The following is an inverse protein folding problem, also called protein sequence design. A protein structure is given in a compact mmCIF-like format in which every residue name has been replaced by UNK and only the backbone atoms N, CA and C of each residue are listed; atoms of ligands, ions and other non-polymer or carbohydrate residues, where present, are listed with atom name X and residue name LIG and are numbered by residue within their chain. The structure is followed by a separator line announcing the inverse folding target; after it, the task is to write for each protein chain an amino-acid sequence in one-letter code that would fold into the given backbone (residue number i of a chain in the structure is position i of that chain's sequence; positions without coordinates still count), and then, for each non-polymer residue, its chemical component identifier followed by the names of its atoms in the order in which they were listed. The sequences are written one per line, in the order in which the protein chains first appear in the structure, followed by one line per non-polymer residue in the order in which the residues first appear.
data_IF_149987730642
#
_entry.id   IF_149987730642
#
_cell.length_a   1.000
_cell.length_b   1.000
_cell.length_c   1.000
_cell.angle_alpha   90.00
_cell.angle_beta   90.00
_cell.angle_gamma   90.00
#
_symmetry.space_group_name_H-M   'P 1'
#
loop_
_entity.id
_entity.type
_entity.pdbx_description
1 polymer ?
#
# COMPACT_ATOMS: atom_id res chain seq x y z
N UNK A 1 18.06 -2.60 -1.80
CA UNK A 1 16.93 -3.93 -1.51
C UNK A 1 17.44 -4.82 -2.86
N UNK A 2 17.56 -6.16 -2.46
CA UNK A 2 17.18 -7.42 -3.06
C UNK A 2 16.17 -8.11 -3.47
N UNK A 3 15.36 -8.20 -4.06
CA UNK A 3 14.43 -9.34 -4.14
C UNK A 3 14.82 -10.54 -4.75
N UNK A 4 13.88 -11.68 -4.05
CA UNK A 4 13.59 -13.08 -4.48
C UNK A 4 12.80 -14.04 -4.74
N UNK A 5 12.50 -14.22 -5.73
CA UNK A 5 11.52 -15.26 -5.63
C UNK A 5 11.73 -16.83 -5.65
N UNK A 6 11.59 -17.43 -4.14
CA UNK A 6 11.94 -19.07 -4.18
C UNK A 6 10.37 -19.40 -4.30
N UNK A 7 9.32 -18.95 -5.16
CA UNK A 7 7.92 -19.62 -5.67
C UNK A 7 8.46 -20.61 -6.97
N UNK A 8 8.81 -21.87 -6.83
CA UNK A 8 8.94 -22.80 -7.57
C UNK A 8 8.00 -23.02 -8.19
N UNK A 9 6.65 -23.10 -7.79
CA UNK A 9 5.51 -23.99 -8.00
C UNK A 9 4.55 -23.39 -8.97
N UNK A 10 4.09 -22.26 -8.81
CA UNK A 10 2.73 -21.40 -9.08
C UNK A 10 3.95 -20.60 -10.66
N UNK A 11 3.03 -20.72 -11.87
CA UNK A 11 2.88 -20.64 -13.11
C UNK A 11 3.66 -19.02 -12.67
N UNK A 12 3.97 -18.29 -13.43
CA UNK A 12 4.62 -17.20 -13.89
C UNK A 12 5.02 -15.66 -12.41
N UNK A 13 4.81 -16.66 -10.88
CA UNK A 13 5.54 -16.12 -9.94
C UNK A 13 6.90 -15.66 -9.92
N UNK A 14 7.63 -16.06 -10.54
CA UNK A 14 8.95 -14.89 -10.30
C UNK A 14 9.05 -13.70 -11.54
N UNK A 15 8.46 -14.17 -12.47
CA UNK A 15 8.36 -12.70 -13.44
C UNK A 15 7.57 -11.83 -13.02
N UNK A 16 6.16 -12.87 -12.18
CA UNK A 16 5.69 -11.37 -11.70
C UNK A 16 6.18 -10.49 -11.02
N UNK A 17 7.26 -10.65 -9.96
CA UNK A 17 8.37 -10.27 -9.25
C UNK A 17 8.97 -9.60 -9.95
N UNK A 18 9.69 -10.02 -11.17
CA UNK A 18 10.44 -9.21 -12.10
C UNK A 18 10.16 -7.75 -12.55
N UNK A 19 8.75 -8.05 -12.88
CA UNK A 19 7.96 -6.81 -13.22
C UNK A 19 7.53 -6.00 -12.55
N UNK A 20 7.46 -6.29 -10.94
CA UNK A 20 7.35 -5.50 -10.07
C UNK A 20 8.21 -5.13 -9.37
N UNK A 21 9.37 -5.27 -9.23
CA UNK A 21 10.99 -5.18 -9.38
C UNK A 21 11.66 -4.23 -10.59
N UNK A 22 11.16 -4.41 -11.90
CA UNK A 22 11.56 -3.12 -12.65
C UNK A 22 11.08 -2.03 -12.45
N UNK A 23 9.74 -1.66 -11.84
CA UNK A 23 8.82 -0.75 -11.70
C UNK A 23 9.12 0.23 -10.66
N UNK A 24 9.59 -0.69 -9.64
CA UNK A 24 10.46 -0.23 -8.26
C UNK A 24 11.53 0.25 -8.69
N UNK A 25 12.59 0.10 -9.32
CA UNK A 25 13.64 -0.26 -9.43
C UNK A 25 14.48 -0.84 -8.58
N UNK A 26 14.09 -1.56 -7.65
CA UNK A 26 14.68 -2.81 -6.89
C UNK A 26 15.11 -4.06 -7.67
N UNK A 27 16.67 -4.06 -7.36
CA UNK A 27 17.58 -5.23 -7.68
C UNK A 27 16.63 -6.70 -7.72
N UNK A 28 16.60 -7.25 -8.39
CA UNK A 28 16.36 -9.08 -8.40
C UNK A 28 17.83 -9.94 -8.89
N UNK A 29 17.38 -11.33 -7.69
CA UNK A 29 18.31 -12.61 -7.92
C UNK A 29 17.40 -13.19 -8.66
N UNK A 30 17.15 -13.43 -10.26
CA UNK A 30 16.29 -14.26 -11.08
C UNK A 30 16.87 -15.72 -10.77
N UNK A 31 17.77 -16.32 -10.70
CA UNK A 31 18.29 -17.64 -10.49
C UNK A 31 17.89 -18.78 -11.50
N UNK A 32 18.42 -20.07 -11.87
CA UNK A 32 18.07 -21.16 -12.94
C UNK A 32 16.96 -21.39 -12.03
N UNK A 33 15.75 -22.34 -12.84
CA UNK A 33 15.42 -23.27 -11.67
C UNK A 33 15.04 -24.31 -13.30
N UNK A 34 15.47 -25.46 -12.47
CA UNK A 34 15.28 -26.58 -13.46
C UNK A 34 14.60 -27.80 -13.09
N UNK A 35 14.40 -27.31 -11.92
CA UNK A 35 13.01 -28.65 -10.81
C UNK A 35 12.36 -27.71 -9.94
N UNK A 36 11.36 -28.02 -10.15
CA UNK A 36 10.33 -27.36 -8.92
C UNK A 36 9.48 -28.19 -7.36
N UNK A 37 11.11 -28.18 -6.48
CA UNK A 37 11.48 -28.90 -5.44
C UNK A 37 11.92 -28.11 -4.41
N UNK A 38 11.86 -28.26 -3.05
CA UNK A 38 12.64 -28.04 -1.90
C UNK A 38 14.02 -27.84 -2.00
N UNK A 39 14.86 -28.44 -2.77
CA UNK A 39 16.15 -28.34 -2.93
C UNK A 39 16.74 -26.91 -3.80
N UNK A 40 15.74 -26.54 -4.84
CA UNK A 40 15.71 -25.82 -5.68
C UNK A 40 15.10 -24.45 -4.49
N UNK A 41 14.60 -24.39 -3.62
CA UNK A 41 13.76 -23.44 -3.33
C UNK A 41 14.97 -23.31 -2.19
N UNK A 42 15.72 -23.75 -1.61
CA UNK A 42 16.58 -23.82 -0.42
C UNK A 42 17.61 -23.24 -1.12
N UNK A 43 18.35 -23.94 -2.35
CA UNK A 43 19.41 -22.74 -3.30
C UNK A 43 19.06 -21.70 -3.97
N UNK A 44 18.17 -21.35 -4.26
CA UNK A 44 17.61 -19.97 -4.75
C UNK A 44 18.12 -19.12 -3.54
N UNK A 45 17.48 -19.52 -2.30
CA UNK A 45 17.55 -18.41 -1.03
C UNK A 45 18.89 -18.49 -1.23
N UNK A 46 19.83 -19.04 -0.88
CA UNK A 46 21.31 -19.56 -0.33
C UNK A 46 21.88 -18.13 -1.91
N UNK A 47 21.93 -18.46 -2.57
CA UNK A 47 22.69 -17.64 -3.70
C UNK A 47 21.81 -16.55 -3.90
N UNK A 48 20.65 -15.61 -3.37
CA UNK A 48 20.24 -14.64 -3.30
C UNK A 48 20.99 -14.07 -2.24
N UNK A 49 20.95 -14.64 -0.96
CA UNK A 49 21.66 -14.18 -0.08
C UNK A 49 23.14 -13.97 -0.24
N UNK A 50 24.04 -14.41 -1.12
CA UNK A 50 25.41 -14.53 -1.55
C UNK A 50 25.37 -13.10 -2.40
N UNK A 51 24.25 -13.33 -3.29
CA UNK A 51 24.36 -11.73 -4.20
C UNK A 51 24.19 -10.78 -3.40
N UNK A 52 22.88 -10.62 -2.24
CA UNK A 52 22.71 -9.20 -1.81
C UNK A 52 23.99 -8.94 -0.47
N UNK A 53 25.06 -9.88 -0.19
CA UNK A 53 26.54 -9.50 -0.13
C UNK A 53 26.96 -8.93 -0.71
N UNK A 54 27.39 -9.61 -1.94
CA UNK A 54 28.09 -8.85 -3.01
C UNK A 54 27.85 -7.47 -3.47
N UNK A 55 26.35 -7.40 -3.64
CA UNK A 55 26.32 -6.85 -4.27
C UNK A 55 25.81 -5.34 -3.14
N UNK A 56 26.35 -5.47 -2.13
CA UNK A 56 25.92 -4.68 -1.16
C UNK A 56 25.00 -4.25 -0.06
N UNK A 57 23.67 -4.95 -0.55
CA UNK A 57 22.59 -4.12 -0.46
C UNK A 57 22.15 -4.77 1.21
N UNK A 58 21.74 -3.83 1.63
CA UNK A 58 21.48 -3.92 3.56
C UNK A 58 19.82 -5.17 3.36
N UNK A 59 18.97 -4.82 2.59
CA UNK A 59 17.84 -6.00 3.14
C UNK A 59 17.71 -6.67 1.89
N UNK A 60 17.32 -8.04 1.87
CA UNK A 60 16.98 -9.22 1.31
C UNK A 60 15.54 -9.39 1.47
N UNK A 61 14.73 -9.66 0.30
CA UNK A 61 13.48 -9.91 0.58
C UNK A 61 13.08 -11.14 -0.15
N UNK A 62 12.55 -12.19 0.14
CA UNK A 62 12.51 -13.41 -0.51
C UNK A 62 10.56 -13.67 -0.52
N UNK A 63 10.21 -13.54 -1.59
CA UNK A 63 8.84 -14.41 -1.64
C UNK A 63 8.75 -15.62 -1.64
N UNK A 64 7.84 -16.12 -1.03
CA UNK A 64 8.01 -17.86 -0.81
C UNK A 64 6.38 -18.21 -1.73
N UNK A 65 6.21 -19.19 -1.65
CA UNK A 65 5.25 -20.10 -2.37
C UNK A 65 4.05 -19.91 -1.15
N UNK A 66 3.05 -19.46 -1.58
CA UNK A 66 2.01 -19.21 -0.73
C UNK A 66 0.75 -20.50 -0.93
N UNK A 67 -0.43 -20.57 -0.18
CA UNK A 67 -1.13 -21.70 0.03
C UNK A 67 -2.75 -21.78 0.72
N UNK A 68 -3.53 -21.88 -0.10
CA UNK A 68 -5.02 -21.76 0.64
C UNK A 68 -5.05 -22.53 1.72
N UNK A 69 -4.31 -23.91 1.94
CA UNK A 69 -4.80 -24.74 2.86
C UNK A 69 -3.13 -25.16 3.53
N UNK A 70 -3.14 -25.19 4.97
CA UNK A 70 -1.95 -25.49 5.63
C UNK A 70 -1.31 -27.39 5.30
N UNK A 71 -0.70 -27.04 4.28
CA UNK A 71 -0.05 -28.39 4.52
C UNK A 71 1.36 -28.85 4.91
N UNK A 72 1.34 -30.50 5.64
CA UNK A 72 2.53 -30.51 6.27
C UNK A 72 3.87 -30.22 5.54
N UNK A 73 3.92 -30.82 4.06
CA UNK A 73 5.28 -30.58 3.09
C UNK A 73 5.50 -29.02 2.82
N UNK A 74 4.71 -28.34 2.99
CA UNK A 74 4.96 -26.72 2.49
C UNK A 74 5.71 -26.01 4.06
N UNK A 75 5.06 -26.59 5.11
CA UNK A 75 5.26 -26.20 6.57
C UNK A 75 6.61 -26.96 6.89
N UNK A 76 7.24 -27.91 6.63
CA UNK A 76 8.43 -28.67 6.57
C UNK A 76 9.60 -27.82 5.63
N UNK A 77 9.12 -27.45 4.43
CA UNK A 77 9.85 -26.53 3.34
C UNK A 77 10.48 -25.24 3.84
N UNK A 78 9.35 -24.43 4.59
CA UNK A 78 9.15 -23.00 5.39
C UNK A 78 10.24 -23.49 6.64
N UNK A 79 9.94 -24.28 7.34
CA UNK A 79 11.00 -24.04 8.29
C UNK A 79 12.43 -24.66 8.05
N UNK A 80 12.55 -25.21 7.12
CA UNK A 80 14.07 -25.85 6.02
C UNK A 80 14.61 -24.22 5.79
N UNK A 81 14.03 -23.80 5.02
CA UNK A 81 14.00 -22.40 4.58
C UNK A 81 14.64 -21.47 5.97
N UNK A 82 13.53 -21.55 6.80
CA UNK A 82 13.76 -20.56 8.31
C UNK A 82 15.18 -21.34 8.35
N UNK A 83 15.44 -22.35 9.08
CA UNK A 83 16.81 -22.96 9.30
C UNK A 83 17.74 -22.35 8.55
N UNK A 84 17.70 -22.23 7.31
CA UNK A 84 18.59 -22.21 6.65
C UNK A 84 18.86 -20.50 6.20
N UNK A 85 18.20 -19.47 6.23
CA UNK A 85 18.18 -18.07 6.24
C UNK A 85 18.40 -17.58 7.70
N UNK A 86 17.71 -18.35 8.52
CA UNK A 86 18.42 -17.56 9.88
C UNK A 86 17.07 -16.18 10.11
N UNK A 87 16.14 -15.93 9.47
CA UNK A 87 16.15 -14.41 9.23
C UNK A 87 15.43 -13.71 10.19
N UNK A 88 15.73 -12.00 10.19
CA UNK A 88 15.43 -11.46 11.10
C UNK A 88 13.83 -11.01 11.51
N UNK A 89 13.24 -10.77 10.50
CA UNK A 89 11.90 -10.99 10.18
C UNK A 89 11.18 -11.84 9.34
N UNK A 90 10.43 -12.68 9.89
CA UNK A 90 8.91 -13.26 9.29
C UNK A 90 7.50 -12.84 9.49
N UNK A 91 7.21 -12.51 7.84
CA UNK A 91 5.91 -11.62 8.07
C UNK A 91 5.17 -12.69 7.26
N UNK A 92 3.75 -12.43 8.12
CA UNK A 92 2.69 -13.29 7.69
C UNK A 92 1.80 -12.57 6.54
N UNK A 93 1.73 -12.81 5.41
CA UNK A 93 0.83 -11.71 4.41
C UNK A 93 -0.88 -12.49 4.64
N UNK A 94 -1.87 -11.74 5.02
CA UNK A 94 -2.84 -12.03 5.31
C UNK A 94 -4.30 -11.34 4.10
N UNK A 95 -4.93 -11.93 3.56
CA UNK A 95 -6.18 -10.97 3.16
C UNK A 95 -7.29 -10.55 4.25
N UNK A 96 -7.71 -9.13 4.69
CA UNK A 96 -8.61 -8.53 5.61
C UNK A 96 -9.70 -9.52 4.98
N UNK A 97 -10.49 -10.03 3.90
CA UNK A 97 -11.75 -9.79 3.97
C UNK A 97 -11.98 -11.67 4.16
N UNK A 98 -10.86 -12.48 4.38
CA UNK A 98 -10.78 -13.64 4.44
C UNK A 98 -10.75 -14.69 5.89
N UNK A 99 -11.40 -13.63 6.94
CA UNK A 99 -11.89 -13.92 8.31
C UNK A 99 -11.14 -15.07 8.97
N UNK A 100 -12.25 -15.85 9.34
CA UNK A 100 -11.22 -16.96 10.32
C UNK A 100 -10.15 -18.16 9.90
N UNK A 101 -10.93 -18.53 8.64
CA UNK A 101 -9.49 -19.43 7.87
C UNK A 101 -7.88 -18.39 8.28
N UNK A 102 -8.00 -17.13 8.12
CA UNK A 102 -6.39 -16.21 7.92
C UNK A 102 -5.94 -16.33 9.33
N UNK A 103 -7.28 -15.93 10.27
CA UNK A 103 -6.98 -16.27 11.74
C UNK A 103 -6.05 -17.71 12.08
N UNK A 104 -6.89 -18.61 11.45
CA UNK A 104 -6.18 -20.37 12.22
C UNK A 104 -4.64 -20.56 11.18
N UNK A 105 -4.90 -20.17 10.21
CA UNK A 105 -3.63 -19.84 9.17
C UNK A 105 -2.69 -19.41 10.15
N UNK A 106 -2.93 -17.92 10.52
CA UNK A 106 -2.05 -17.30 11.27
C UNK A 106 -1.47 -18.10 12.40
N UNK A 107 -2.34 -18.40 13.07
CA UNK A 107 -2.03 -19.06 14.67
C UNK A 107 -0.92 -20.83 14.50
N UNK A 108 -1.04 -21.42 13.67
CA UNK A 108 -0.44 -22.52 12.80
C UNK A 108 0.94 -22.35 12.37
N UNK A 109 0.94 -20.93 11.28
CA UNK A 109 2.27 -20.27 10.86
C UNK A 109 2.54 -19.86 12.00
N UNK A 110 2.54 -19.47 13.13
CA UNK A 110 3.08 -18.56 14.03
C UNK A 110 3.78 -19.59 14.78
N UNK A 111 3.00 -20.56 15.61
CA UNK A 111 3.33 -22.16 15.89
C UNK A 111 5.15 -22.82 15.72
N UNK A 112 5.25 -22.86 14.07
CA UNK A 112 5.94 -23.37 13.53
C UNK A 112 7.16 -22.43 12.55
N UNK A 113 6.78 -21.18 12.68
CA UNK A 113 8.10 -20.25 12.16
C UNK A 113 7.99 -19.16 12.73
N UNK A 114 7.50 -19.21 13.89
CA UNK A 114 7.70 -17.94 15.43
C UNK A 114 7.98 -16.69 14.34
N UNK A 115 6.48 -16.29 13.77
CA UNK A 115 5.98 -15.14 13.14
C UNK A 115 6.84 -13.87 13.85
N UNK A 116 7.17 -12.47 13.30
CA UNK A 116 8.07 -11.26 13.95
C UNK A 116 6.70 -10.31 13.84
N UNK A 117 5.65 -10.65 12.78
CA UNK A 117 4.56 -9.25 12.03
C UNK A 117 3.88 -10.05 11.32
N UNK A 118 2.78 -9.07 10.56
CA UNK A 118 1.55 -9.39 9.81
C UNK A 118 1.80 -8.48 8.91
N UNK A 119 1.64 -8.58 7.82
CA UNK A 119 0.75 -7.55 6.58
C UNK A 119 -0.64 -7.77 6.51
N UNK A 120 -1.17 -7.10 6.09
CA UNK A 120 -2.83 -7.08 6.10
C UNK A 120 -3.22 -6.65 4.55
N UNK A 121 -3.64 -7.30 3.39
CA UNK A 121 -3.81 -6.91 2.40
C UNK A 121 -5.38 -6.45 2.44
N UNK A 122 -5.61 -6.15 1.01
CA UNK A 122 -7.47 -5.69 0.32
C UNK A 122 -7.98 -4.84 1.57
N UNK A 123 -7.63 -4.04 2.05
CA UNK A 123 -8.32 -3.23 3.29
C UNK A 123 -8.66 -2.06 2.14
N UNK A 124 -8.91 -1.77 1.30
CA UNK A 124 -9.73 -0.82 0.71
C UNK A 124 -10.91 -0.86 0.20
N UNK A 125 -11.66 -2.47 0.41
CA UNK A 125 -12.71 -3.18 0.55
C UNK A 125 -13.29 -3.33 1.63
N UNK A 126 -14.69 -3.52 2.01
CA UNK A 126 -15.98 -3.56 3.14
C UNK A 126 -15.24 -4.19 4.35
N UNK A 127 -13.57 -4.22 4.39
CA UNK A 127 -13.16 -5.40 5.21
C UNK A 127 -13.07 -4.44 6.55
N UNK A 128 -14.08 -4.57 7.95
CA UNK A 128 -14.67 -4.36 8.85
C UNK A 128 -13.17 -4.31 9.74
N UNK A 129 -12.18 -4.45 9.97
CA UNK A 129 -10.49 -4.73 10.15
C UNK A 129 -11.06 -6.12 11.31
N UNK A 130 -11.53 -6.54 11.07
CA UNK A 130 -11.67 -7.29 12.45
C UNK A 130 -10.92 -8.87 12.41
N UNK A 131 -10.63 -8.93 11.38
CA UNK A 131 -9.49 -9.85 11.20
C UNK A 131 -8.42 -9.42 11.63
N UNK A 132 -7.85 -8.32 11.72
CA UNK A 132 -6.62 -7.55 12.43
C UNK A 132 -6.27 -7.94 13.82
N UNK A 133 -7.51 -7.41 14.65
CA UNK A 133 -8.11 -7.95 15.59
C UNK A 133 -7.31 -9.22 15.61
N UNK A 134 -8.53 -10.38 15.48
CA UNK A 134 -8.37 -12.00 15.54
C UNK A 134 -6.94 -12.05 15.20
N UNK A 135 -6.45 -11.83 13.80
CA UNK A 135 -4.69 -12.37 13.84
C UNK A 135 -3.59 -11.71 15.30
N UNK A 136 -3.80 -10.69 15.68
CA UNK A 136 -2.87 -10.26 16.24
C UNK A 136 -3.60 -10.88 17.85
N UNK A 137 -4.48 -11.02 17.97
CA UNK A 137 -5.10 -11.90 19.03
C UNK A 137 -4.02 -13.44 19.36
N UNK A 138 -4.49 -14.04 18.47
CA UNK A 138 -3.99 -15.28 18.56
C UNK A 138 -2.80 -15.68 18.64
N UNK A 139 -1.42 -14.69 17.54
CA UNK A 139 -0.43 -14.69 17.25
C UNK A 139 0.46 -14.06 18.14
N UNK A 140 0.17 -12.77 18.68
CA UNK A 140 0.52 -11.87 19.64
C UNK A 140 1.35 -10.67 18.93
N UNK A 141 1.63 -11.12 17.67
CA UNK A 141 2.43 -10.13 16.79
C UNK A 141 1.79 -8.76 15.93
N UNK A 142 3.35 -7.95 15.58
CA UNK A 142 2.61 -6.76 15.28
C UNK A 142 2.36 -6.82 13.64
N UNK A 143 1.22 -6.07 13.64
CA UNK A 143 0.73 -5.83 12.06
C UNK A 143 1.48 -4.14 11.71
N UNK A 144 2.38 -4.96 10.74
CA UNK A 144 2.70 -3.59 10.58
C UNK A 144 2.85 -3.05 9.20
N UNK A 145 2.55 -3.60 8.43
CA UNK A 145 1.54 -2.72 7.31
C UNK A 145 0.15 -3.20 6.74
N UNK A 146 -0.26 -2.71 5.99
CA UNK A 146 -1.46 -2.35 5.23
C UNK A 146 -1.39 -1.73 3.43
N UNK A 147 -2.03 -2.82 2.94
CA UNK A 147 -2.34 -2.91 1.39
C UNK A 147 -3.50 -2.45 1.07
N UNK A 148 -3.72 -1.36 0.94
CA UNK A 148 -5.23 -0.94 0.56
C UNK A 148 -5.20 -0.24 -0.56
N UNK A 149 -4.81 -1.05 -1.84
CA UNK A 149 -5.32 -1.21 -2.74
C UNK A 149 -4.54 -2.71 -3.91
N UNK A 150 -4.44 -2.53 -5.29
CA UNK A 150 -3.58 -3.18 -5.89
C UNK A 150 -2.37 -3.10 -7.04
N UNK A 151 -1.88 -1.95 -6.46
CA UNK A 151 -0.85 -1.56 -7.27
C UNK A 151 0.19 -1.44 -5.99
N UNK A 152 1.49 -1.40 -6.75
CA UNK A 152 2.95 -1.59 -5.62
C UNK A 152 3.17 -0.32 -4.99
N UNK A 153 2.53 0.84 -5.09
CA UNK A 153 1.98 2.15 -4.12
C UNK A 153 1.33 1.61 -3.00
N UNK A 154 0.39 0.95 -3.23
CA UNK A 154 -0.99 0.76 -2.37
C UNK A 154 -0.14 0.17 -0.76
N UNK A 155 0.47 0.37 -0.41
CA UNK A 155 1.37 -0.42 0.99
C UNK A 155 1.50 0.59 1.70
N UNK A 156 0.65 0.64 3.40
CA UNK A 156 1.08 1.74 4.13
C UNK A 156 1.63 1.53 5.19
N UNK A 157 2.33 1.92 6.62
CA UNK A 157 2.63 1.95 7.61
C UNK A 157 1.22 1.32 8.43
N UNK A 158 0.99 0.75 9.18
CA UNK A 158 -0.15 0.06 10.51
C UNK A 158 0.03 1.04 11.35
N UNK A 159 -1.16 1.90 11.64
CA UNK A 159 -1.76 3.08 12.50
C UNK A 159 -3.08 2.11 13.46
N UNK A 160 -2.49 1.60 14.49
CA UNK A 160 -3.74 1.22 15.58
C UNK A 160 -5.44 1.83 15.26
N UNK A 161 -4.96 3.78 15.61
CA UNK A 161 -5.69 4.85 15.92
C UNK A 161 -6.67 4.72 14.44
N UNK A 162 -5.90 4.91 13.41
CA UNK A 162 -6.63 5.11 12.01
C UNK A 162 -7.66 3.63 11.94
N UNK A 163 -6.93 2.57 11.87
CA UNK A 163 -7.84 1.14 11.73
C UNK A 163 -9.14 1.58 12.46
N UNK A 164 -9.11 1.98 14.16
CA UNK A 164 -10.05 2.24 15.25
C UNK A 164 -10.76 3.32 14.57
N UNK A 165 -10.28 4.01 14.38
CA UNK A 165 -11.34 5.19 13.56
C UNK A 165 -12.79 4.76 12.39
N UNK A 166 -11.79 4.10 11.49
CA UNK A 166 -12.11 3.14 10.10
C UNK A 166 -13.52 2.94 10.34
N UNK A 167 -13.33 1.64 11.42
CA UNK A 167 -14.54 0.31 12.14
C UNK A 167 -14.99 1.73 12.98
N UNK A 168 -14.79 2.62 13.43
CA UNK A 168 -16.24 3.30 14.33
C UNK A 168 -16.66 4.18 13.49
N UNK A 169 -16.84 3.98 11.81
CA UNK A 169 -17.13 4.73 10.96
C UNK A 169 -16.81 6.19 11.07
N UNK A 170 -15.87 6.69 11.90
CA UNK A 170 -15.54 8.51 11.66
C UNK A 170 -14.58 8.89 10.39
N UNK A 171 -14.26 7.72 9.79
CA UNK A 171 -13.26 8.16 8.69
C UNK A 171 -11.74 8.00 9.23
N UNK A 172 -10.82 8.14 8.14
CA UNK A 172 -9.79 8.56 8.67
C UNK A 172 -9.37 10.18 8.52
N UNK A 173 -9.40 10.51 9.29
CA UNK A 173 -9.07 12.17 9.41
C UNK A 173 -7.77 12.53 9.64
N UNK A 174 -6.93 11.49 10.12
CA UNK A 174 -5.15 11.39 10.02
C UNK A 174 -4.88 11.33 8.82
N UNK A 175 -5.06 10.47 7.97
CA UNK A 175 -4.43 10.71 6.70
C UNK A 175 -4.81 11.03 5.74
N UNK A 176 -6.26 11.90 5.96
CA UNK A 176 -6.69 13.33 5.10
C UNK A 176 -5.55 14.18 5.58
N UNK A 177 -5.05 14.88 7.03
CA UNK A 177 -4.25 15.53 7.10
C UNK A 177 -2.86 15.27 7.16
N UNK A 178 -2.58 14.32 6.78
CA UNK A 178 -0.63 13.92 6.27
C UNK A 178 -0.94 13.84 4.58
N UNK A 179 -1.87 13.73 4.05
CA UNK A 179 -1.82 13.66 2.72
C UNK A 179 -2.20 14.96 2.52
N UNK A 180 -2.77 16.36 3.48
CA UNK A 180 -2.84 17.37 2.98
C UNK A 180 -1.80 18.39 3.04
N UNK A 181 -0.65 17.76 4.00
CA UNK A 181 0.76 17.80 4.94
C UNK A 181 1.64 17.80 3.13
N UNK A 182 1.40 16.44 2.74
CA UNK A 182 2.62 15.84 2.04
C UNK A 182 1.80 16.81 0.34
N UNK A 183 0.73 17.17 0.29
CA UNK A 183 0.70 18.13 -0.97
C UNK A 183 0.19 19.59 -0.88
N UNK A 184 0.74 20.03 0.52
CA UNK A 184 0.05 21.27 1.03
C UNK A 184 2.13 22.00 1.42
N UNK A 185 2.56 22.49 0.08
CA UNK A 185 4.01 22.84 0.11
C UNK A 185 3.86 23.87 1.06
N UNK A 186 4.11 24.18 1.65
CA UNK A 186 4.44 24.98 2.77
C UNK A 186 4.93 26.37 2.56
N UNK A 187 6.10 26.85 1.14
CA UNK A 187 6.59 27.67 0.40
C UNK A 187 4.93 28.55 -0.23
N UNK A 188 4.17 27.65 -0.98
CA UNK A 188 2.82 28.37 -1.53
C UNK A 188 1.76 28.38 -0.37
N UNK A 189 1.42 27.73 0.57
CA UNK A 189 0.41 28.18 1.49
C UNK A 189 0.98 29.47 1.81
N UNK A 190 2.32 29.93 2.05
CA UNK A 190 2.74 31.36 2.23
C UNK A 190 2.63 32.22 1.12
N UNK A 191 2.89 32.01 0.04
CA UNK A 191 2.26 32.49 -1.17
C UNK A 191 0.81 33.02 -0.78
N UNK A 192 0.03 32.02 -1.11
CA UNK A 192 -1.27 32.32 -1.27
C UNK A 192 -1.62 33.28 0.04
N UNK A 193 -1.41 33.02 0.68
CA UNK A 193 -1.47 33.80 2.50
C UNK A 193 -1.32 35.07 2.14
N UNK A 194 0.06 35.34 2.15
CA UNK A 194 0.58 36.61 1.65
C UNK A 194 -0.26 37.53 0.54
N UNK A 195 -0.60 36.94 -0.77
CA UNK A 195 -1.44 37.22 -1.85
C UNK A 195 -2.72 37.72 -1.41
N UNK A 196 -3.59 37.23 -0.54
CA UNK A 196 -4.60 37.39 0.13
C UNK A 196 -4.63 38.30 0.85
N UNK A 197 -3.86 38.30 1.84
CA UNK A 197 -3.06 39.36 2.58
C UNK A 197 -2.53 40.86 1.83
N UNK A 198 -2.04 41.04 0.70
CA UNK A 198 -1.94 41.82 -0.07
C UNK A 198 -3.11 43.03 -0.89
N UNK A 199 -4.13 41.86 -0.77
CA UNK A 199 -5.19 42.47 -1.54
C UNK A 199 -5.65 42.46 -3.27
N UNK A 200 -4.24 41.68 -3.17
CA UNK A 200 -4.83 41.51 -4.90
C UNK A 200 -5.71 40.19 -5.41
N UNK A 201 -6.60 40.50 -5.64
CA UNK A 201 -8.01 39.68 -5.94
C UNK A 201 -7.63 38.21 -6.40
N UNK A 202 -7.99 37.21 -5.80
CA UNK A 202 -8.27 35.90 -6.71
C UNK A 202 -8.70 35.72 -8.18
N UNK A 203 -6.90 35.22 -8.19
CA UNK A 203 -7.29 35.41 -10.11
C UNK A 203 -7.26 34.41 -10.64
N UNK A 204 -7.44 33.77 -12.07
CA UNK A 204 -8.14 32.83 -12.61
C UNK A 204 -6.92 31.90 -12.55
N UNK A 205 -5.42 32.18 -12.53
CA UNK A 205 -4.25 31.81 -12.44
C UNK A 205 -4.41 31.27 -11.17
N UNK A 206 -4.41 31.63 -10.10
CA UNK A 206 -4.60 30.83 -8.80
C UNK A 206 -5.92 30.10 -8.54
N UNK A 207 -6.65 30.49 -9.22
CA UNK A 207 -7.70 29.32 -9.37
C UNK A 207 -7.31 28.15 -10.33
N UNK A 208 -6.93 28.06 -11.22
CA UNK A 208 -5.97 26.89 -12.03
C UNK A 208 -5.28 25.97 -11.13
N UNK A 209 -4.39 27.14 -10.68
CA UNK A 209 -3.56 25.86 -10.14
C UNK A 209 -4.33 25.38 -8.86
N UNK A 210 -5.21 25.75 -8.32
CA UNK A 210 -6.27 25.44 -7.12
C UNK A 210 -6.75 23.59 -7.47
N UNK A 211 -6.71 23.98 -8.99
CA UNK A 211 -7.91 22.67 -10.02
C UNK A 211 -6.73 21.64 -9.89
N UNK A 212 -5.42 22.30 -10.35
CA UNK A 212 -4.46 20.89 -10.54
C UNK A 212 -3.80 20.56 -9.00
N UNK A 213 -4.12 21.00 -8.22
CA UNK A 213 -3.47 20.68 -6.62
C UNK A 213 -4.81 19.54 -6.17
N UNK A 214 -6.11 20.05 -6.87
CA UNK A 214 -6.93 18.61 -6.26
C UNK A 214 -6.74 17.52 -6.99
N UNK A 215 -7.01 17.89 -8.49
CA UNK A 215 -6.58 16.85 -9.74
C UNK A 215 -4.81 16.01 -9.03
N UNK A 216 -3.84 16.49 -8.38
CA UNK A 216 -2.81 15.67 -7.97
C UNK A 216 -3.53 15.02 -6.54
N UNK A 217 -4.41 15.58 -5.37
CA UNK A 217 -4.68 14.88 -4.23
C UNK A 217 -5.52 13.19 -4.61
N UNK A 218 -6.37 12.96 -5.58
CA UNK A 218 -6.67 12.05 -5.95
C UNK A 218 -7.98 12.75 -6.85
N UNK A 219 -9.20 11.00 -6.89
CA UNK A 219 -10.48 11.68 -8.03
C UNK A 219 -11.17 12.92 -6.77
N UNK A 220 -12.26 13.89 -7.54
CA UNK A 220 -12.89 13.94 -6.51
C UNK A 220 -14.07 12.94 -5.69
N UNK A 221 -14.42 12.21 -6.46
CA UNK A 221 -14.97 10.96 -5.64
C UNK A 221 -14.49 10.40 -4.54
N UNK A 222 -13.03 9.96 -4.88
CA UNK A 222 -12.57 9.33 -3.60
C UNK A 222 -12.14 10.29 -2.17
N UNK A 223 -11.94 11.40 -2.99
CA UNK A 223 -11.52 13.00 -1.87
C UNK A 223 -13.63 12.52 -1.05
N UNK A 224 -14.46 12.76 -1.85
CA UNK A 224 -15.89 12.69 -0.64
C UNK A 224 -16.09 11.45 -0.14
N UNK A 225 -15.56 10.81 -1.10
CA UNK A 225 -15.99 8.88 -0.28
C UNK A 225 -15.17 9.22 1.03
N UNK A 226 -14.31 9.96 1.17
CA UNK A 226 -13.68 10.22 2.64
C UNK A 226 -14.14 11.08 3.36
N UNK A 227 -15.13 11.73 3.05
CA UNK A 227 -15.68 12.73 4.02
C UNK A 227 -16.91 12.30 4.79
N UNK A 228 -17.36 12.00 6.14
CA UNK A 228 -17.80 11.72 6.97
C UNK A 228 -19.75 11.83 6.50
N UNK A 229 -19.93 10.99 6.27
CA UNK A 229 -21.45 10.82 5.92
C UNK A 229 -22.77 11.64 6.93
N UNK A 230 -22.25 12.02 8.06
CA UNK A 230 -23.05 12.56 8.97
C UNK A 230 -23.33 14.08 9.48
N UNK A 231 -24.13 15.01 9.69
CA UNK A 231 -24.73 16.27 9.26
C UNK A 231 -24.23 17.00 8.18
N UNK A 232 -24.06 18.62 8.02
CA UNK A 232 -23.85 19.31 7.26
C UNK A 232 -23.81 19.05 5.57
N UNK A 233 -22.62 17.78 5.94
CA UNK A 233 -21.68 17.44 4.90
C UNK A 233 -22.72 16.23 4.25
N UNK A 234 -23.59 15.86 4.26
CA UNK A 234 -24.60 14.29 3.75
C UNK A 234 -25.24 14.46 2.50
N UNK A 235 -25.05 15.74 2.14
CA UNK A 235 -25.85 15.86 1.18
C UNK A 235 -24.88 16.46 -0.41
N UNK A 236 -23.24 16.02 -0.09
CA UNK A 236 -22.02 15.95 -0.86
C UNK A 236 -22.03 15.24 -1.55
N UNK A 237 -22.03 13.60 -0.81
CA UNK A 237 -21.41 12.70 -1.24
C UNK A 237 -22.75 12.13 -2.44
N UNK A 238 -23.82 12.47 -2.91
CA UNK A 238 -24.49 12.43 -3.98
C UNK A 238 -24.52 13.66 -5.34
N UNK A 239 -23.64 14.27 -4.32
CA UNK A 239 -23.18 15.52 -5.51
C UNK A 239 -22.03 14.68 -6.19
N UNK A 240 -20.87 14.24 -5.23
CA UNK A 240 -20.29 13.61 -5.83
C UNK A 240 -19.89 12.68 -7.33
N UNK A 241 -20.96 11.91 -6.98
CA UNK A 241 -21.26 11.04 -8.25
C UNK A 241 -21.82 12.05 -10.01
N UNK A 242 -21.90 13.33 -9.85
CA UNK A 242 -22.41 14.28 -10.52
C UNK A 242 -21.43 14.97 -11.09
N UNK A 243 -20.18 15.11 -10.47
CA UNK A 243 -19.19 15.77 -10.68
C UNK A 243 -18.60 15.11 -11.58
N UNK A 244 -18.37 15.43 -13.11
CA UNK A 244 -17.25 14.73 -14.19
C UNK A 244 -16.53 15.20 -13.99
N UNK A 245 -15.32 14.79 -13.86
CA UNK A 245 -13.83 15.15 -13.40
C UNK A 245 -13.34 15.70 -15.30
N UNK A 246 -14.08 15.70 -16.41
CA UNK A 246 -14.21 15.99 -17.65
C UNK A 246 -14.13 17.28 -17.71
N UNK A 247 -15.42 17.98 -16.83
CA UNK A 247 -15.54 19.23 -16.37
C UNK A 247 -14.20 20.17 -15.81
N UNK A 248 -13.48 19.60 -15.01
CA UNK A 248 -12.44 20.30 -14.81
C UNK A 248 -11.13 20.46 -15.56
N UNK A 249 -11.45 19.18 -16.70
CA UNK A 249 -10.09 18.94 -17.57
C UNK A 249 -10.28 20.65 -18.30
N UNK A 250 -11.93 20.68 -18.68
CA UNK A 250 -12.33 21.76 -19.80
C UNK A 250 -12.10 22.63 -19.18
N UNK A 251 -12.25 23.38 -17.60
CA UNK A 251 -12.56 24.58 -17.44
C UNK A 251 -10.59 24.79 -17.38
N UNK A 252 -9.93 23.82 -16.65
CA UNK A 252 -8.43 23.88 -16.83
C UNK A 252 -7.91 24.37 -18.12
N UNK A 253 -8.38 23.63 -19.34
CA UNK A 253 -8.11 24.04 -20.78
C UNK A 253 -8.82 25.46 -20.91
N UNK A 254 -9.80 25.98 -20.39
CA UNK A 254 -10.15 26.62 -20.87
C UNK A 254 -9.06 28.16 -20.42
N UNK A 255 -8.99 28.28 -19.17
CA UNK A 255 -7.83 28.74 -18.35
C UNK A 255 -6.75 29.37 -18.89
N UNK A 256 -5.89 27.87 -19.59
CA UNK A 256 -4.93 27.75 -20.22
C UNK A 256 -4.87 28.12 -21.70
N UNK A 257 -5.74 28.48 -22.35
CA UNK A 257 -5.96 29.07 -23.48
C UNK A 257 -6.49 30.48 -23.36
N UNK A 258 -6.16 31.15 -21.97
CA UNK A 258 -6.25 32.67 -22.43
C UNK A 258 -5.08 33.79 -21.88
N UNK A 259 -4.95 34.65 -22.44
CA UNK A 259 -3.84 35.53 -21.90
C UNK A 259 -3.54 36.01 -20.41
N UNK A 260 -2.16 36.31 -20.36
CA UNK A 260 -1.61 36.66 -19.31
C UNK A 260 -2.24 37.39 -18.78
N UNK A 261 -2.58 38.24 -19.11
CA UNK A 261 -3.78 39.68 -19.09
C UNK A 261 -5.06 39.13 -18.82
N UNK A 262 -5.74 38.06 -19.39
CA UNK A 262 -7.51 37.72 -18.94
C UNK A 262 -6.87 36.93 -17.80
N UNK A 263 -6.00 36.18 -16.96
CA UNK A 263 -5.87 35.37 -16.39
C UNK A 263 -5.71 36.31 -14.61
N UNK A 264 -4.92 37.04 -14.87
CA UNK A 264 -4.40 37.88 -13.33
C UNK A 264 -5.57 39.04 -13.62
#
# INVERSE_FOLDING_TARGET
PLLVSVDVYRPAAREQLRVVAQAIKANIYEGEVTESNTATVERLAKEARREAINSGCDVLIVDTAGRLHIDEQLMDEMQSLKRLMNPQEILFVADAMTGQDAVRSADEFHKKLSLTGVVLTKMDGDARGGAALSIRHVTGQPIKFLGIGEKYDALEPFHPDRIVSRILGMGDILSLIEKAEQHVDKKKAQEIATKALAGDGFSLEDFRDQLRQVKKMGSLQSLMGMLPSIGPFSGLQKAADRVDEKQINRVEAIINSMTQHERL
#
